data_IF_487476319737
#
_entry.id   IF_487476319737
#
_cell.length_a   1.000
_cell.length_b   1.000
_cell.length_c   1.000
_cell.angle_alpha   90.00
_cell.angle_beta   90.00
_cell.angle_gamma   90.00
#
_symmetry.space_group_name_H-M   'P 1'
#
loop_
_entity.id
_entity.type
_entity.pdbx_description
1 polymer ?
#
# COMPACT_ATOMS: atom_id res chain seq x y z
N UNK A 1 -76.83 50.41 -95.10
CA UNK A 1 -75.74 49.17 -94.75
C UNK A 1 -75.06 49.67 -93.52
N UNK A 2 -75.27 49.12 -92.54
CA UNK A 2 -73.87 49.43 -91.38
C UNK A 2 -73.71 48.63 -90.17
N UNK A 3 -73.88 47.36 -90.83
CA UNK A 3 -73.47 46.02 -90.47
C UNK A 3 -71.72 45.70 -90.09
N UNK A 4 -71.20 46.33 -91.31
CA UNK A 4 -69.73 46.01 -90.83
C UNK A 4 -69.08 46.80 -90.11
N UNK A 5 -69.69 47.97 -88.97
CA UNK A 5 -69.30 48.94 -87.89
C UNK A 5 -69.24 48.07 -86.92
N UNK A 6 -70.28 47.06 -86.24
CA UNK A 6 -70.18 46.22 -85.49
C UNK A 6 -68.93 45.32 -85.73
N UNK A 7 -68.40 44.85 -86.29
CA UNK A 7 -67.32 43.70 -86.99
C UNK A 7 -65.84 44.87 -86.98
N UNK A 8 -65.20 45.70 -87.33
CA UNK A 8 -64.02 46.64 -87.61
C UNK A 8 -63.52 46.96 -86.15
N UNK A 9 -65.12 47.63 -85.10
CA UNK A 9 -64.48 48.12 -84.22
C UNK A 9 -64.01 47.81 -83.02
N UNK A 10 -64.48 46.36 -82.44
CA UNK A 10 -64.44 45.72 -81.83
C UNK A 10 -62.97 44.64 -82.35
N UNK A 11 -62.59 44.21 -83.54
CA UNK A 11 -61.40 44.04 -84.33
C UNK A 11 -60.20 45.02 -84.12
N UNK A 12 -60.89 46.12 -83.84
CA UNK A 12 -59.53 47.53 -83.56
C UNK A 12 -59.02 47.38 -82.02
N UNK A 13 -60.51 47.15 -81.31
CA UNK A 13 -60.00 47.29 -79.71
C UNK A 13 -59.42 45.62 -79.40
N UNK A 14 -59.69 44.69 -80.44
CA UNK A 14 -59.05 43.32 -79.56
C UNK A 14 -57.63 43.49 -80.29
N UNK A 15 -57.03 44.31 -81.29
CA UNK A 15 -55.94 44.52 -81.42
C UNK A 15 -55.10 44.89 -80.69
N UNK A 16 -55.66 45.83 -80.15
CA UNK A 16 -54.85 47.08 -79.20
C UNK A 16 -54.97 45.93 -78.24
N UNK A 17 -55.85 45.50 -77.26
CA UNK A 17 -55.91 44.99 -76.34
C UNK A 17 -54.62 43.75 -76.39
N UNK A 18 -54.74 43.04 -77.32
CA UNK A 18 -53.57 42.00 -77.96
C UNK A 18 -52.54 42.31 -77.05
N UNK A 19 -51.98 43.79 -78.24
CA UNK A 19 -50.38 44.28 -77.97
C UNK A 19 -50.43 44.93 -76.30
N UNK A 20 -51.37 45.53 -75.78
CA UNK A 20 -51.25 45.69 -74.61
C UNK A 20 -51.16 44.75 -73.22
N UNK A 21 -51.81 43.21 -73.46
CA UNK A 21 -51.35 42.37 -72.89
C UNK A 21 -50.19 41.64 -73.14
N UNK A 22 -49.88 41.36 -74.46
CA UNK A 22 -48.36 41.13 -74.64
C UNK A 22 -47.62 41.96 -74.03
N UNK A 23 -47.16 43.10 -74.10
CA UNK A 23 -46.47 44.24 -73.12
C UNK A 23 -46.12 44.07 -71.88
N UNK A 24 -47.63 43.91 -71.32
CA UNK A 24 -47.88 43.96 -69.79
C UNK A 24 -47.33 42.49 -69.50
N UNK A 25 -47.58 41.20 -70.05
CA UNK A 25 -47.05 39.85 -69.57
C UNK A 25 -45.90 40.15 -69.46
N UNK A 26 -45.08 40.83 -70.68
CA UNK A 26 -43.33 40.21 -71.11
C UNK A 26 -43.21 40.94 -69.53
N UNK A 27 -43.34 42.72 -69.20
CA UNK A 27 -42.97 43.05 -68.17
C UNK A 27 -43.55 42.19 -66.78
N UNK A 28 -44.58 41.93 -66.77
CA UNK A 28 -44.91 41.18 -65.52
C UNK A 28 -43.96 39.96 -65.26
N UNK A 29 -43.76 39.31 -66.17
CA UNK A 29 -42.69 37.98 -66.60
C UNK A 29 -41.31 38.16 -66.13
N UNK A 30 -40.50 39.50 -66.70
CA UNK A 30 -39.45 40.33 -66.26
C UNK A 30 -39.42 40.48 -64.35
N UNK A 31 -40.50 41.20 -64.08
CA UNK A 31 -40.41 41.36 -62.53
C UNK A 31 -40.62 39.87 -61.75
N UNK A 32 -41.43 38.88 -61.73
CA UNK A 32 -40.79 37.93 -61.50
C UNK A 32 -40.02 37.13 -61.69
N UNK A 33 -39.03 37.42 -62.76
CA UNK A 33 -37.75 36.36 -63.09
C UNK A 33 -36.64 37.40 -61.76
N UNK A 34 -37.25 38.94 -61.45
CA UNK A 34 -36.03 39.60 -60.95
C UNK A 34 -36.37 39.68 -59.66
N UNK A 35 -37.98 39.09 -59.28
CA UNK A 35 -38.35 38.45 -57.84
C UNK A 35 -37.35 37.59 -57.30
N UNK A 36 -37.86 36.88 -58.28
CA UNK A 36 -37.66 35.36 -57.92
C UNK A 36 -35.36 34.83 -57.95
N UNK A 37 -35.03 35.98 -58.59
CA UNK A 37 -33.12 35.70 -58.95
C UNK A 37 -33.40 37.05 -57.15
N UNK A 38 -33.57 37.74 -56.76
CA UNK A 38 -33.55 38.38 -55.49
C UNK A 38 -33.75 37.58 -54.23
N UNK A 39 -34.86 36.86 -54.10
CA UNK A 39 -35.54 35.65 -52.86
C UNK A 39 -34.49 34.59 -53.08
N UNK A 40 -34.25 34.24 -54.58
CA UNK A 40 -33.24 33.38 -54.43
C UNK A 40 -31.65 33.52 -53.88
N UNK A 41 -31.31 34.87 -53.82
CA UNK A 41 -29.60 35.80 -53.65
C UNK A 41 -29.93 35.64 -52.29
N UNK A 42 -31.00 35.95 -51.09
CA UNK A 42 -31.55 36.54 -49.67
C UNK A 42 -31.45 35.10 -49.42
N UNK A 43 -32.59 34.25 -49.94
CA UNK A 43 -32.31 32.93 -49.26
C UNK A 43 -30.90 32.09 -49.57
N UNK A 44 -29.99 32.39 -50.55
CA UNK A 44 -28.44 31.89 -50.27
C UNK A 44 -27.52 32.88 -49.45
N UNK A 45 -27.71 34.03 -49.21
CA UNK A 45 -27.51 34.71 -47.90
C UNK A 45 -27.58 33.74 -46.76
N UNK A 46 -28.76 34.11 -46.59
CA UNK A 46 -29.34 33.25 -44.89
C UNK A 46 -28.95 32.06 -44.72
N UNK A 47 -29.46 31.18 -45.71
CA UNK A 47 -28.15 29.87 -45.85
C UNK A 47 -26.71 29.67 -45.70
N UNK A 48 -25.93 30.64 -46.15
CA UNK A 48 -24.67 30.84 -46.03
C UNK A 48 -24.22 31.33 -44.38
N UNK A 49 -25.49 32.29 -43.97
CA UNK A 49 -25.28 32.44 -42.91
C UNK A 49 -25.40 31.54 -41.78
N UNK A 50 -26.32 30.85 -41.55
CA UNK A 50 -27.08 29.77 -40.89
C UNK A 50 -25.83 28.75 -40.69
N UNK A 51 -25.49 28.22 -42.22
CA UNK A 51 -24.16 27.28 -42.43
C UNK A 51 -22.95 27.57 -41.56
N UNK A 52 -22.55 29.05 -41.60
CA UNK A 52 -21.68 29.52 -41.13
C UNK A 52 -21.79 29.54 -38.95
N UNK A 53 -23.14 29.95 -38.60
CA UNK A 53 -23.60 29.93 -37.77
C UNK A 53 -23.25 28.35 -36.74
N UNK A 54 -23.72 27.43 -37.58
CA UNK A 54 -23.99 26.24 -37.40
C UNK A 54 -22.46 25.37 -36.87
N UNK A 55 -21.62 26.08 -38.10
CA UNK A 55 -20.32 25.24 -37.81
C UNK A 55 -19.47 25.97 -36.95
N UNK A 56 -19.60 27.21 -36.61
CA UNK A 56 -18.81 27.94 -35.35
C UNK A 56 -19.38 27.33 -34.60
N UNK A 57 -20.48 26.78 -33.54
CA UNK A 57 -21.84 26.28 -33.13
C UNK A 57 -20.88 24.51 -32.72
N UNK A 58 -20.86 24.07 -33.86
CA UNK A 58 -20.33 22.38 -33.97
C UNK A 58 -18.94 22.63 -33.47
N UNK A 59 -17.75 23.41 -33.95
CA UNK A 59 -16.64 23.74 -33.63
C UNK A 59 -16.44 24.03 -31.65
N UNK A 60 -17.10 24.87 -31.41
CA UNK A 60 -17.23 25.18 -29.87
C UNK A 60 -17.36 24.04 -29.23
N UNK A 61 -19.02 23.26 -30.11
CA UNK A 61 -19.31 22.44 -29.05
C UNK A 61 -17.98 21.03 -28.73
N UNK A 62 -17.34 21.16 -29.80
CA UNK A 62 -16.60 20.05 -30.23
C UNK A 62 -15.22 20.59 -29.26
N UNK A 63 -14.74 21.39 -29.13
CA UNK A 63 -13.66 22.15 -28.49
C UNK A 63 -14.24 21.80 -26.74
N UNK A 64 -15.27 21.99 -26.47
CA UNK A 64 -15.77 22.08 -24.79
C UNK A 64 -16.05 20.48 -24.80
N UNK A 65 -16.25 19.66 -25.85
CA UNK A 65 -16.18 18.24 -25.72
C UNK A 65 -14.75 17.51 -25.07
N UNK A 66 -13.97 17.91 -26.11
CA UNK A 66 -12.98 17.47 -26.50
C UNK A 66 -11.97 17.37 -24.58
N UNK A 67 -11.96 19.14 -24.36
CA UNK A 67 -11.87 19.82 -23.39
C UNK A 67 -12.27 19.04 -22.04
N UNK A 68 -13.55 18.57 -21.55
CA UNK A 68 -14.20 17.99 -21.03
C UNK A 68 -13.72 16.50 -21.27
N UNK A 69 -13.28 15.71 -21.94
CA UNK A 69 -12.90 14.80 -22.02
C UNK A 69 -11.50 14.56 -21.39
N UNK A 70 -10.41 15.63 -21.67
CA UNK A 70 -9.04 15.86 -21.25
C UNK A 70 -9.31 15.41 -20.11
N UNK A 71 -9.83 16.60 -19.40
CA UNK A 71 -10.15 17.30 -17.80
C UNK A 71 -10.45 15.67 -17.31
N UNK A 72 -11.36 14.72 -17.52
CA UNK A 72 -11.85 14.16 -17.11
C UNK A 72 -10.79 12.73 -17.24
N UNK A 73 -10.35 12.51 -18.11
CA UNK A 73 -9.25 11.55 -18.17
C UNK A 73 -7.87 11.92 -17.44
N UNK A 74 -7.74 13.15 -17.38
CA UNK A 74 -6.33 13.68 -16.49
C UNK A 74 -6.46 13.32 -15.03
N UNK A 75 -8.01 13.63 -14.49
CA UNK A 75 -8.52 13.45 -12.99
C UNK A 75 -8.43 12.13 -13.08
N UNK A 76 -8.67 11.15 -13.67
CA UNK A 76 -8.64 9.60 -14.00
C UNK A 76 -7.22 8.97 -13.72
N UNK A 77 -6.69 9.78 -14.88
CA UNK A 77 -5.27 9.65 -14.89
C UNK A 77 -4.17 9.65 -13.45
N UNK A 78 -4.74 11.04 -12.49
CA UNK A 78 -4.30 11.29 -11.24
C UNK A 78 -4.94 10.16 -10.43
N UNK A 79 -6.02 9.97 -10.26
CA UNK A 79 -6.92 9.21 -9.37
C UNK A 79 -5.94 7.83 -9.38
N UNK A 80 -6.41 7.13 -10.35
CA UNK A 80 -5.35 5.48 -10.50
C UNK A 80 -3.86 6.10 -10.35
N UNK A 81 -3.06 7.20 -10.40
CA UNK A 81 -1.52 6.77 -10.09
C UNK A 81 -1.60 7.53 -8.88
N UNK A 82 -2.86 7.50 -7.99
CA UNK A 82 -2.53 8.35 -6.68
C UNK A 82 -2.62 6.48 -5.54
N UNK A 83 -3.52 6.50 -6.54
CA UNK A 83 -4.64 4.55 -5.94
C UNK A 83 -2.98 3.51 -6.20
N UNK A 84 -2.28 3.35 -7.20
CA UNK A 84 -1.57 2.92 -7.54
C UNK A 84 0.08 3.27 -6.51
N UNK A 85 0.31 4.54 -6.28
CA UNK A 85 1.26 4.68 -5.43
C UNK A 85 1.06 4.57 -3.96
N UNK A 86 -0.43 4.95 -3.57
CA UNK A 86 -0.50 4.23 -1.64
C UNK A 86 -0.80 2.97 -1.87
N UNK A 87 -1.01 2.46 -3.03
CA UNK A 87 -0.90 0.67 -2.75
C UNK A 87 0.45 -0.14 -2.54
N UNK A 88 1.65 0.88 -3.86
CA UNK A 88 2.66 0.76 -3.53
C UNK A 88 3.55 0.77 -1.94
N UNK A 89 2.93 2.00 -1.36
CA UNK A 89 3.31 1.77 -0.24
C UNK A 89 3.16 0.99 1.15
N UNK A 90 1.62 0.83 1.15
CA UNK A 90 0.97 -0.31 1.64
C UNK A 90 1.56 -1.58 1.67
N UNK A 91 1.88 -2.04 0.57
CA UNK A 91 2.54 -3.14 0.44
C UNK A 91 4.08 -3.07 0.62
N UNK A 92 5.11 -2.11 0.86
CA UNK A 92 5.69 -2.15 0.99
C UNK A 92 6.45 -1.80 2.63
N UNK A 93 5.28 -1.01 3.50
CA UNK A 93 4.79 -1.23 5.08
C UNK A 93 4.91 -2.51 5.08
N UNK A 94 3.96 -3.42 4.51
CA UNK A 94 3.18 -4.94 5.33
C UNK A 94 4.62 -5.73 4.85
N UNK A 95 5.12 -5.31 3.81
CA UNK A 95 6.56 -6.49 3.85
C UNK A 95 7.30 -6.11 4.66
N UNK A 96 8.08 -4.33 5.23
CA UNK A 96 8.30 -4.37 5.98
C UNK A 96 8.19 -4.98 7.38
N UNK A 97 7.15 -4.56 7.71
CA UNK A 97 6.36 -4.97 9.16
C UNK A 97 6.53 -6.67 9.48
N UNK A 98 6.06 -7.87 8.08
CA UNK A 98 5.94 -9.09 8.22
C UNK A 98 7.63 -9.39 8.63
N UNK A 99 9.03 -8.86 8.00
CA UNK A 99 9.95 -9.04 7.68
C UNK A 99 10.56 -8.78 9.47
N UNK A 100 10.27 -7.52 9.80
CA UNK A 100 10.57 -7.40 11.31
C UNK A 100 10.05 -7.95 12.48
N UNK A 101 8.57 -8.84 12.01
CA UNK A 101 8.21 -9.86 12.74
C UNK A 101 8.57 -11.34 13.02
N UNK A 102 9.22 -11.51 11.29
CA UNK A 102 9.50 -12.79 11.09
C UNK A 102 11.10 -12.76 12.26
N UNK A 103 11.85 -11.87 12.06
CA UNK A 103 12.74 -11.27 12.59
C UNK A 103 12.96 -11.57 14.20
N UNK A 104 11.65 -10.93 14.84
CA UNK A 104 11.67 -10.92 15.89
C UNK A 104 10.98 -12.03 16.69
N UNK A 105 10.08 -13.27 15.90
CA UNK A 105 10.03 -13.92 16.03
C UNK A 105 10.77 -15.33 16.88
N UNK A 106 11.66 -14.82 15.72
CA UNK A 106 13.35 -16.10 15.68
C UNK A 106 14.22 -15.62 17.01
N UNK A 107 14.09 -14.25 17.25
CA UNK A 107 14.99 -13.83 18.15
C UNK A 107 14.14 -13.62 19.81
N UNK A 108 13.01 -13.93 19.64
CA UNK A 108 12.10 -14.51 20.68
C UNK A 108 12.32 -16.19 20.94
N UNK A 109 12.45 -16.97 19.32
CA UNK A 109 13.06 -18.82 19.88
C UNK A 109 13.86 -18.69 20.28
N UNK A 110 15.18 -18.13 19.83
CA UNK A 110 16.43 -18.02 20.36
C UNK A 110 16.79 -17.84 21.85
N UNK A 111 16.00 -16.60 22.02
CA UNK A 111 16.26 -16.27 23.95
C UNK A 111 15.36 -17.60 24.70
N UNK A 112 14.48 -17.88 24.09
CA UNK A 112 13.75 -19.18 24.97
C UNK A 112 14.57 -20.29 25.03
N UNK A 113 15.57 -20.53 24.12
CA UNK A 113 16.38 -22.01 24.11
C UNK A 113 17.53 -21.53 24.74
N UNK A 114 18.06 -19.98 24.84
CA UNK A 114 18.95 -19.62 25.67
C UNK A 114 18.70 -20.00 27.08
N UNK A 115 17.74 -19.08 27.56
CA UNK A 115 16.83 -19.05 28.99
C UNK A 115 16.45 -20.42 29.29
N UNK A 116 16.08 -21.55 29.08
CA UNK A 116 16.41 -23.45 29.35
C UNK A 116 17.52 -24.03 29.52
N UNK A 117 18.30 -23.28 28.47
CA UNK A 117 19.90 -23.91 28.75
C UNK A 117 20.58 -23.11 30.31
N UNK A 118 20.16 -21.46 30.42
CA UNK A 118 20.79 -21.10 31.98
C UNK A 118 19.68 -21.89 32.51
N UNK A 119 18.64 -22.06 32.79
CA UNK A 119 17.66 -23.05 34.20
C UNK A 119 18.93 -24.73 33.81
N UNK A 120 19.08 -25.29 32.79
CA UNK A 120 19.80 -26.46 33.17
C UNK A 120 20.79 -26.33 33.70
N UNK A 121 21.91 -25.19 33.42
CA UNK A 121 22.99 -24.94 33.68
C UNK A 121 23.31 -24.49 35.41
N UNK A 122 21.99 -23.52 35.61
CA UNK A 122 22.11 -23.15 37.45
C UNK A 122 21.84 -24.75 37.92
N UNK A 123 21.18 -25.61 37.48
CA UNK A 123 20.13 -26.52 38.24
C UNK A 123 21.38 -27.50 38.38
N UNK A 124 22.00 -27.59 37.05
CA UNK A 124 23.65 -28.40 37.33
C UNK A 124 24.62 -28.03 38.13
N UNK A 125 24.94 -26.66 37.73
CA UNK A 125 25.96 -25.97 39.16
C UNK A 125 25.53 -25.83 39.88
N UNK A 126 24.41 -25.82 41.08
CA UNK A 126 23.67 -26.07 41.63
C UNK A 126 24.06 -27.64 42.49
N UNK A 127 23.73 -28.66 41.74
CA UNK A 127 23.82 -29.84 42.09
C UNK A 127 25.33 -30.00 42.45
N UNK A 128 26.65 -29.91 41.37
CA UNK A 128 27.83 -29.55 41.62
C UNK A 128 28.14 -29.13 42.76
N UNK A 129 28.03 -27.49 43.31
CA UNK A 129 27.89 -26.98 44.58
C UNK A 129 27.86 -28.01 45.54
N UNK A 130 26.66 -28.68 45.69
CA UNK A 130 25.77 -29.65 46.55
C UNK A 130 27.19 -30.27 46.82
N UNK A 131 27.31 -31.10 45.98
CA UNK A 131 27.84 -32.44 45.83
C UNK A 131 29.54 -31.93 46.65
N UNK A 132 29.95 -30.77 45.90
CA UNK A 132 31.26 -30.22 46.42
C UNK A 132 31.52 -30.42 48.29
N UNK A 133 30.02 -29.29 48.71
CA UNK A 133 30.15 -29.53 50.16
C UNK A 133 29.81 -30.46 50.60
N UNK A 134 29.38 -31.62 50.27
CA UNK A 134 28.81 -32.91 51.10
C UNK A 134 30.76 -33.83 51.27
N UNK A 135 31.35 -33.26 49.81
CA UNK A 135 32.45 -34.23 49.74
C UNK A 135 33.65 -33.44 50.85
N UNK A 136 33.44 -32.16 50.84
CA UNK A 136 34.54 -31.27 52.02
C UNK A 136 34.23 -31.50 53.49
N UNK A 137 32.44 -31.79 53.62
CA UNK A 137 32.46 -32.17 55.29
C UNK A 137 32.40 -33.84 55.65
N UNK A 138 32.48 -34.73 54.45
CA UNK A 138 32.48 -36.24 54.91
C UNK A 138 33.98 -36.27 55.01
N UNK A 139 34.88 -35.28 54.04
CA UNK A 139 36.54 -35.07 54.19
C UNK A 139 37.18 -34.91 55.46
N UNK A 140 36.16 -33.80 55.91
CA UNK A 140 36.16 -33.26 57.86
C UNK A 140 36.09 -33.84 58.80
N UNK A 141 34.48 -34.92 58.51
CA UNK A 141 33.98 -36.02 59.65
C UNK A 141 35.60 -37.12 59.41
N UNK A 142 36.10 -37.54 58.41
CA UNK A 142 37.03 -38.61 58.27
C UNK A 142 37.77 -37.95 59.11
N UNK A 143 38.74 -36.76 59.05
CA UNK A 143 39.92 -36.45 59.41
C UNK A 143 39.70 -36.33 61.00
N UNK A 144 38.63 -35.90 61.12
CA UNK A 144 38.70 -35.62 63.10
C UNK A 144 38.41 -37.14 63.43
N UNK A 145 37.40 -38.49 62.94
CA UNK A 145 37.67 -39.38 62.81
C UNK A 145 38.98 -40.39 63.50
N UNK A 146 39.67 -39.69 62.03
CA UNK A 146 41.54 -40.62 62.22
C UNK A 146 42.16 -39.61 63.31
N UNK A 147 41.82 -38.67 63.93
CA UNK A 147 42.38 -38.01 64.75
C UNK A 147 41.94 -38.43 66.39
N UNK A 148 40.82 -38.97 66.44
CA UNK A 148 40.31 -39.68 67.50
C UNK A 148 40.86 -40.65 67.59
N UNK A 149 41.28 -41.87 66.46
CA UNK A 149 42.02 -43.27 66.79
C UNK A 149 42.96 -42.97 67.25
N UNK A 150 43.93 -41.84 66.09
CA UNK A 150 45.33 -41.72 66.95
C UNK A 150 45.83 -41.27 68.29
N UNK A 151 44.15 -40.43 68.87
CA UNK A 151 43.93 -40.12 70.44
C UNK A 151 44.30 -41.69 71.61
N UNK A 152 43.59 -42.42 70.97
CA UNK A 152 43.29 -43.48 71.54
C UNK A 152 44.04 -44.66 71.22
N UNK A 153 44.34 -44.32 69.97
CA UNK A 153 46.16 -45.77 70.00
C UNK A 153 46.91 -44.93 70.89
N UNK A 154 47.65 -43.76 70.81
CA UNK A 154 48.34 -42.79 71.80
C UNK A 154 48.00 -43.45 73.46
N UNK A 155 46.86 -43.46 73.80
CA UNK A 155 46.21 -43.35 75.00
C UNK A 155 46.88 -45.18 75.46
N UNK A 156 46.00 -45.84 74.75
CA UNK A 156 46.52 -46.94 74.67
C UNK A 156 48.35 -47.73 75.00
N UNK A 157 49.02 -47.00 73.80
CA UNK A 157 50.36 -47.26 74.31
C UNK A 157 50.91 -46.78 75.49
N UNK A 158 50.60 -45.49 75.76
CA UNK A 158 50.68 -44.46 77.28
C UNK A 158 50.51 -45.82 78.46
N UNK A 159 49.46 -46.30 78.13
CA UNK A 159 48.73 -47.03 79.13
C UNK A 159 49.44 -48.58 79.26
N UNK A 160 49.68 -48.58 78.04
CA UNK A 160 50.77 -50.10 78.36
C UNK A 160 52.19 -50.48 78.79
N UNK A 161 52.92 -48.83 78.23
CA UNK A 161 54.21 -48.10 79.08
C UNK A 161 54.21 -48.49 80.34
N UNK A 162 52.78 -47.69 80.78
CA UNK A 162 52.55 -47.81 82.37
C UNK A 162 52.59 -48.58 83.38
N UNK A 163 52.05 -49.62 82.40
CA UNK A 163 51.97 -50.97 83.30
C UNK A 163 53.15 -52.01 82.70
N UNK A 164 54.15 -51.98 81.84
CA UNK A 164 55.41 -52.13 81.59
C UNK A 164 56.29 -52.18 82.97
N UNK A 165 56.79 -53.11 83.39
CA UNK A 165 57.68 -53.15 84.32
C UNK A 165 59.24 -52.25 83.85
N UNK A 166 59.30 -52.57 83.09
CA UNK A 166 60.72 -51.85 82.02
C UNK A 166 60.89 -49.85 81.85
N UNK A 167 59.73 -49.54 82.04
CA UNK A 167 59.77 -47.96 82.02
C UNK A 167 59.43 -47.65 83.96
N UNK A 168 59.19 -48.60 84.46
CA UNK A 168 59.32 -47.94 86.11
C UNK A 168 60.78 -48.21 86.72
N UNK A 169 61.16 -46.98 87.04
CA UNK A 169 62.38 -46.84 87.69
C UNK A 169 63.09 -47.57 88.44
N UNK A 170 63.83 -48.45 88.64
CA UNK A 170 64.15 -49.85 89.76
C UNK A 170 64.17 -49.00 91.02
N UNK A 171 63.40 -49.39 91.70
CA UNK A 171 63.14 -49.43 93.32
C UNK A 171 64.50 -49.01 93.74
N UNK A 172 64.69 -47.83 94.31
CA UNK A 172 65.88 -47.21 94.87
C UNK A 172 66.91 -48.60 96.26
N UNK A 173 67.31 -49.22 95.53
CA UNK A 173 68.25 -50.13 96.57
C UNK A 173 67.97 -50.02 98.46
N UNK A 174 67.58 -50.67 98.76
CA UNK A 174 67.55 -50.08 99.95
C UNK A 174 68.77 -50.12 101.33
N UNK A 175 69.27 -48.60 101.28
CA UNK A 175 70.41 -48.42 102.05
C UNK A 175 70.52 -49.12 103.53
N UNK A 176 71.34 -50.10 103.42
CA UNK A 176 71.78 -51.15 104.70
C UNK A 176 72.91 -49.63 105.61
#
# INVERSE_FOLDING_TARGET
MKKWLYFIVPGILTVIFTFFYLTHSKEAAEKERIRKEQVALVQAEEAAKKAEIEAKAREDAAKRAAEREAEAAAKEAERVAKWEAEGQRIQADTDQYNAEADKLSHDISELQVTLDSLYRTKERTNDEVLQLAKRVERARIDGQTADLEIQRLTEMIVRRADASSLTRLPAAAPSR
#
